data_IF_249040777200
#
_entry.id   IF_249040777200
#
_cell.length_a   1.000
_cell.length_b   1.000
_cell.length_c   1.000
_cell.angle_alpha   90.00
_cell.angle_beta   90.00
_cell.angle_gamma   90.00
#
_symmetry.space_group_name_H-M   'P 1'
#
loop_
_entity.id
_entity.type
_entity.pdbx_description
1 polymer ?
#
# COMPACT_ATOMS: atom_id res chain seq x y z
N UNK A 1 29.41 2.58 29.97
CA UNK A 1 29.27 2.86 28.77
C UNK A 1 27.77 2.59 28.30
N UNK A 2 27.30 3.19 28.74
CA UNK A 2 25.92 3.61 27.94
C UNK A 2 25.10 4.08 26.76
N UNK A 3 25.42 3.25 25.65
CA UNK A 3 24.43 3.35 24.66
C UNK A 3 23.34 3.37 24.53
N UNK A 4 22.98 4.61 24.74
CA UNK A 4 21.50 5.26 24.39
C UNK A 4 21.40 5.15 23.46
N UNK A 5 20.88 4.04 22.50
CA UNK A 5 20.42 4.05 21.05
C UNK A 5 19.03 4.87 21.12
N UNK A 6 18.77 6.50 20.93
CA UNK A 6 17.11 6.65 20.75
C UNK A 6 17.29 5.99 19.56
N UNK A 7 15.48 5.94 19.65
CA UNK A 7 14.59 4.85 18.79
C UNK A 7 14.78 6.40 17.29
N UNK A 8 14.89 6.30 16.66
CA UNK A 8 15.30 6.89 15.63
C UNK A 8 13.48 7.26 14.79
N UNK A 9 12.96 8.02 15.81
CA UNK A 9 12.03 8.36 15.32
C UNK A 9 11.47 9.51 14.45
N UNK A 10 12.88 9.42 13.43
CA UNK A 10 11.90 10.19 12.37
C UNK A 10 11.50 9.48 11.02
N UNK A 11 10.14 9.05 11.73
CA UNK A 11 9.73 8.75 10.53
C UNK A 11 9.42 9.89 9.53
N UNK A 12 9.69 9.52 8.65
CA UNK A 12 8.99 10.65 7.33
C UNK A 12 7.86 10.31 7.71
N UNK A 13 7.05 12.22 7.15
CA UNK A 13 5.50 12.22 7.23
C UNK A 13 4.84 11.26 6.23
N UNK A 14 4.14 9.85 7.07
CA UNK A 14 3.19 9.28 6.06
C UNK A 14 2.29 10.44 5.10
N UNK A 15 2.91 10.07 3.65
CA UNK A 15 2.16 10.57 2.88
C UNK A 15 0.56 9.97 2.25
N UNK A 16 -0.62 10.91 2.83
CA UNK A 16 -1.63 10.81 1.89
C UNK A 16 -2.27 10.11 0.85
N UNK A 17 -2.99 9.14 0.62
CA UNK A 17 -2.59 8.76 -1.06
C UNK A 17 -4.13 8.08 -1.16
N UNK A 18 -4.53 8.27 -2.68
CA UNK A 18 -5.77 8.21 -2.99
C UNK A 18 -5.54 6.01 -3.55
N UNK A 19 -6.88 6.08 -3.66
CA UNK A 19 -7.36 4.34 -4.20
C UNK A 19 -6.54 4.91 -5.77
N UNK A 20 -6.58 5.80 -6.59
CA UNK A 20 -5.82 5.75 -7.68
C UNK A 20 -4.42 5.50 -7.57
N UNK A 21 -4.02 6.03 -6.51
CA UNK A 21 -2.43 6.01 -6.53
C UNK A 21 -2.02 4.55 -6.01
N UNK A 22 -2.70 3.55 -5.24
CA UNK A 22 -3.11 2.79 -5.01
C UNK A 22 -2.57 1.85 -6.24
N UNK A 23 -3.73 1.97 -6.89
CA UNK A 23 -3.93 1.14 -8.12
C UNK A 23 -2.56 1.14 -9.26
N UNK A 24 -2.07 2.37 -8.80
CA UNK A 24 -0.95 2.32 -9.88
C UNK A 24 0.71 2.01 -9.07
N UNK A 25 0.57 2.05 -8.06
CA UNK A 25 1.58 1.13 -7.41
C UNK A 25 1.66 -0.03 -7.47
N UNK A 26 0.22 -0.60 -7.08
CA UNK A 26 -0.10 -2.28 -7.81
C UNK A 26 0.45 -2.62 -9.26
N UNK A 27 0.35 -1.34 -10.24
CA UNK A 27 0.57 -2.24 -11.96
C UNK A 27 2.00 -1.63 -11.67
N UNK A 28 2.79 -0.89 -11.22
CA UNK A 28 4.22 -0.73 -11.12
C UNK A 28 4.79 -2.32 -10.26
N UNK A 29 3.88 -2.87 -9.71
CA UNK A 29 4.81 -3.80 -8.79
C UNK A 29 4.37 -4.99 -9.49
N UNK A 30 3.43 -4.97 -10.31
CA UNK A 30 2.72 -6.17 -11.42
C UNK A 30 3.81 -6.15 -12.40
N UNK A 31 4.10 -4.76 -13.01
CA UNK A 31 5.44 -4.80 -14.15
C UNK A 31 6.68 -5.27 -13.94
N UNK A 32 7.12 -4.46 -12.48
CA UNK A 32 8.22 -5.25 -11.71
C UNK A 32 8.64 -6.83 -11.35
N UNK A 33 7.15 -7.15 -11.78
CA UNK A 33 6.92 -8.72 -11.15
C UNK A 33 7.05 -9.49 -12.35
N UNK A 34 6.80 -9.21 -13.56
CA UNK A 34 6.61 -9.02 -15.20
C UNK A 34 4.94 -10.08 -14.95
N UNK A 35 4.22 -10.37 -13.97
CA UNK A 35 2.45 -10.76 -14.48
C UNK A 35 1.78 -10.35 -13.13
N UNK A 36 0.49 -10.22 -13.37
CA UNK A 36 -0.35 -9.97 -12.62
C UNK A 36 -0.16 -11.67 -11.38
N UNK A 37 -0.09 -12.78 -12.10
CA UNK A 37 -0.05 -14.08 -11.05
C UNK A 37 1.49 -14.47 -10.36
N UNK A 38 2.68 -13.48 -10.81
CA UNK A 38 3.44 -13.81 -10.14
C UNK A 38 3.96 -13.23 -9.14
N UNK A 39 3.17 -11.51 -9.26
CA UNK A 39 3.11 -10.40 -8.05
C UNK A 39 2.23 -11.16 -7.09
N UNK A 40 0.81 -11.94 -7.26
CA UNK A 40 -0.28 -11.77 -6.19
C UNK A 40 0.16 -12.97 -5.95
N UNK A 41 0.81 -14.57 -6.23
CA UNK A 41 1.66 -14.92 -5.43
C UNK A 41 2.64 -14.53 -4.83
N UNK A 42 3.45 -13.85 -4.71
CA UNK A 42 4.60 -13.25 -4.19
C UNK A 42 4.05 -12.76 -2.91
N UNK A 43 2.78 -12.30 -2.89
CA UNK A 43 2.09 -11.39 -1.89
C UNK A 43 0.96 -12.24 -1.27
N UNK A 44 1.07 -13.09 -1.53
CA UNK A 44 -0.33 -14.14 -1.25
C UNK A 44 -1.72 -13.84 -1.74
N UNK A 45 -1.85 -13.07 -2.51
CA UNK A 45 -3.33 -12.56 -3.19
C UNK A 45 -3.89 -13.27 -4.18
N UNK A 46 -5.23 -13.07 -4.29
CA UNK A 46 -5.53 -13.56 -4.95
C UNK A 46 -5.58 -13.04 -6.04
N UNK A 47 -4.93 -13.65 -7.51
CA UNK A 47 -4.89 -12.91 -8.80
C UNK A 47 -6.80 -12.12 -9.53
N UNK A 48 -7.37 -13.04 -9.40
CA UNK A 48 -8.60 -12.76 -9.87
C UNK A 48 -9.14 -11.04 -9.25
N UNK A 49 -9.07 -11.06 -8.00
CA UNK A 49 -9.04 -9.99 -7.12
C UNK A 49 -8.21 -8.67 -7.37
N UNK A 50 -6.96 -9.21 -7.82
CA UNK A 50 -6.12 -8.40 -8.35
C UNK A 50 -6.54 -7.71 -9.49
N UNK A 51 -7.29 -8.43 -11.10
CA UNK A 51 -7.34 -8.42 -11.92
C UNK A 51 -8.78 -7.54 -11.87
N UNK A 52 -9.69 -7.29 -10.93
CA UNK A 52 -10.83 -6.82 -10.55
C UNK A 52 -10.27 -5.40 -9.96
N UNK A 53 -9.46 -5.35 -9.10
CA UNK A 53 -9.16 -4.33 -8.95
C UNK A 53 -8.09 -3.42 -9.95
N UNK A 54 -7.24 -3.90 -10.81
CA UNK A 54 -6.65 -3.58 -11.65
C UNK A 54 -7.42 -2.64 -12.64
N UNK A 55 -8.52 -3.48 -12.89
CA UNK A 55 -10.27 -3.21 -14.09
C UNK A 55 -10.74 -2.11 -13.22
N UNK A 56 -10.85 -1.69 -12.02
CA UNK A 56 -11.77 -0.86 -11.31
C UNK A 56 -13.09 -0.93 -11.09
N UNK A 57 -12.77 -2.22 -11.02
CA UNK A 57 -14.29 -3.31 -10.92
C UNK A 57 -14.39 -3.51 -9.14
N UNK A 58 -13.26 -3.59 -8.23
CA UNK A 58 -13.16 -3.43 -7.07
C UNK A 58 -12.38 -2.50 -6.42
N UNK A 59 -12.63 -1.53 -4.78
CA UNK A 59 -11.40 -1.32 -4.18
C UNK A 59 -10.49 -2.22 -3.38
N UNK A 60 -9.60 -1.70 -3.87
CA UNK A 60 -8.13 -2.64 -2.98
C UNK A 60 -8.35 -2.59 -1.43
N UNK A 61 -8.85 -3.82 -1.11
CA UNK A 61 -8.32 -4.40 0.63
C UNK A 61 -7.19 -4.09 1.27
N UNK A 62 -7.22 -3.87 2.31
CA UNK A 62 -5.82 -4.26 3.53
C UNK A 62 -4.64 -4.90 2.74
N UNK A 63 -4.89 -6.43 2.49
CA UNK A 63 -3.99 -7.07 1.80
C UNK A 63 -3.42 -6.48 0.90
N UNK A 64 -4.56 -5.84 -0.34
CA UNK A 64 -3.35 -5.23 -1.62
C UNK A 64 -2.73 -3.59 -0.93
N UNK A 65 -3.00 -3.11 0.01
CA UNK A 65 -2.58 -1.66 0.37
C UNK A 65 -1.19 -2.10 1.19
N UNK A 66 -1.18 -3.09 2.25
CA UNK A 66 0.39 -4.11 2.42
C UNK A 66 1.20 -4.20 1.50
N UNK A 67 0.64 -4.58 0.41
CA UNK A 67 1.50 -5.22 -1.06
C UNK A 67 2.37 -4.46 -1.39
N UNK A 68 1.78 -3.03 -1.50
CA UNK A 68 2.44 -1.88 -1.73
C UNK A 68 3.03 -0.64 -1.06
N UNK A 69 3.05 -0.96 0.41
CA UNK A 69 3.40 -0.47 1.80
C UNK A 69 2.32 0.06 2.45
N UNK A 70 1.63 -0.02 1.72
CA UNK A 70 0.31 1.28 2.36
C UNK A 70 -0.70 1.05 3.33
N UNK A 71 -1.42 1.51 4.20
CA UNK A 71 -1.99 1.43 5.28
C UNK A 71 -2.81 2.24 5.33
N UNK A 72 -3.97 1.50 5.55
CA UNK A 72 -5.44 2.26 5.62
C UNK A 72 -5.30 3.61 7.34
N UNK A 73 -5.62 4.57 7.34
CA UNK A 73 -5.84 5.23 8.54
C UNK A 73 -6.86 6.18 8.43
N UNK A 74 -7.28 6.63 9.95
CA UNK A 74 -8.37 7.67 9.86
C UNK A 74 -7.44 8.90 10.17
N UNK A 75 -8.07 10.06 8.96
CA UNK A 75 -7.25 11.10 9.39
C UNK A 75 -8.26 11.96 9.46
N UNK A 76 -7.90 13.11 10.72
CA UNK A 76 -8.70 14.54 10.80
C UNK A 76 -8.20 15.58 9.84
N UNK A 77 -9.36 15.63 9.21
CA UNK A 77 -8.67 16.81 8.29
C UNK A 77 -9.30 18.26 8.90
N UNK A 78 -8.61 18.97 9.57
CA UNK A 78 -9.20 20.12 10.26
C UNK A 78 -9.71 20.02 11.38
N UNK A 79 -8.82 19.71 12.85
CA UNK A 79 -10.20 20.13 14.33
C UNK A 79 -10.50 21.57 14.09
N UNK A 80 -11.63 21.39 14.28
CA UNK A 80 -12.74 22.81 14.04
C UNK A 80 -11.73 23.89 15.12
N UNK A 81 -12.02 25.20 14.77
CA UNK A 81 -11.78 26.28 16.11
C UNK A 81 -10.29 27.03 15.11
#
# INVERSE_FOLDING_TARGET
>A
MASSSAPVCASAPARVVTEIDVVALLRRGVDEAGSQRVFALAHGLNANDLSSILSGRKAPGRSFLRAVGVRSALVIEGAGA
#
